data_IF_485244229192
#
_entry.id   IF_485244229192
#
_cell.length_a   1.000
_cell.length_b   1.000
_cell.length_c   1.000
_cell.angle_alpha   90.00
_cell.angle_beta   90.00
_cell.angle_gamma   90.00
#
_symmetry.space_group_name_H-M   'P 1'
#
loop_
_entity.id
_entity.type
_entity.pdbx_description
1 polymer ?
#
# COMPACT_ATOMS: atom_id res chain seq x y z
N UNK A 1 16.56 30.74 7.27
CA UNK A 1 16.68 29.50 5.84
C UNK A 1 16.86 28.26 6.71
N UNK A 2 17.60 28.01 7.78
CA UNK A 2 17.54 26.52 7.95
C UNK A 2 16.15 25.58 8.31
N UNK A 3 14.93 26.29 8.77
CA UNK A 3 14.10 25.54 8.82
C UNK A 3 12.80 25.11 7.67
N UNK A 4 13.66 25.73 6.26
CA UNK A 4 12.89 25.32 4.60
C UNK A 4 13.74 24.03 4.48
N UNK A 5 15.14 24.04 4.68
CA UNK A 5 15.64 23.00 4.33
C UNK A 5 15.12 21.63 5.70
N UNK A 6 15.08 22.07 6.41
CA UNK A 6 14.46 20.67 7.11
C UNK A 6 13.42 20.27 6.99
N UNK A 7 12.36 21.25 6.45
CA UNK A 7 11.17 20.89 5.87
C UNK A 7 10.98 19.67 4.49
N UNK A 8 12.17 19.78 3.67
CA UNK A 8 12.04 19.50 3.03
C UNK A 8 13.03 17.93 3.03
N UNK A 9 13.69 18.02 4.09
CA UNK A 9 14.53 16.48 4.44
C UNK A 9 13.35 15.73 5.37
N UNK A 10 12.55 16.36 6.05
CA UNK A 10 11.26 15.29 6.86
C UNK A 10 10.28 14.82 5.62
N UNK A 11 9.93 16.02 4.74
CA UNK A 11 8.52 15.20 3.79
C UNK A 11 9.47 14.32 3.01
N UNK A 12 10.85 14.19 2.25
CA UNK A 12 11.73 13.59 1.78
C UNK A 12 11.50 12.17 2.50
N UNK A 13 11.42 12.30 3.78
CA UNK A 13 11.82 10.92 4.27
C UNK A 13 10.30 10.12 4.69
N UNK A 14 8.95 11.28 4.98
CA UNK A 14 8.10 10.62 4.75
C UNK A 14 7.75 10.20 3.56
N UNK A 15 8.02 10.69 2.48
CA UNK A 15 7.44 10.34 1.16
C UNK A 15 8.44 8.67 0.84
N UNK A 16 9.50 8.68 1.22
CA UNK A 16 10.19 7.45 1.07
C UNK A 16 9.82 6.35 1.98
N UNK A 17 9.32 6.66 3.36
CA UNK A 17 8.60 5.69 3.97
C UNK A 17 7.21 4.78 3.65
N UNK A 18 6.47 5.98 3.19
CA UNK A 18 5.05 5.70 2.80
C UNK A 18 5.05 4.70 1.32
N UNK A 19 6.11 5.10 0.52
CA UNK A 19 6.46 4.48 -0.53
C UNK A 19 6.84 2.61 -0.55
N UNK A 20 8.05 2.87 0.62
CA UNK A 20 8.60 1.28 0.90
C UNK A 20 7.32 0.62 1.35
N UNK A 21 6.76 1.12 2.60
CA UNK A 21 5.57 0.35 3.13
C UNK A 21 4.34 0.02 2.18
N UNK A 22 4.08 0.67 1.19
CA UNK A 22 3.57 0.33 0.06
C UNK A 22 3.84 -1.07 -0.87
N UNK A 23 5.59 -0.68 -1.25
CA UNK A 23 5.90 -2.01 -2.21
C UNK A 23 6.19 -3.02 -1.03
N UNK A 24 5.96 -3.07 0.13
CA UNK A 24 5.80 -4.18 1.41
C UNK A 24 4.68 -4.93 1.45
N UNK A 25 3.70 -3.96 1.42
CA UNK A 25 2.11 -4.43 1.32
C UNK A 25 2.06 -5.45 0.09
N UNK A 26 2.50 -4.74 -0.77
CA UNK A 26 1.78 -5.42 -2.46
C UNK A 26 2.83 -6.41 -2.74
N UNK A 27 4.29 -6.53 -2.06
CA UNK A 27 5.56 -7.37 -2.46
C UNK A 27 5.58 -6.77 -3.55
N UNK A 28 6.01 -5.71 -3.77
CA UNK A 28 6.59 -5.47 -5.27
C UNK A 28 8.03 -4.93 -4.68
N UNK A 29 8.65 -5.00 -5.66
CA UNK A 29 10.27 -4.52 -5.58
C UNK A 29 9.92 -2.68 -5.74
N UNK A 30 10.34 -2.12 -4.91
CA UNK A 30 11.04 -0.84 -5.01
C UNK A 30 11.66 -0.15 -6.29
N UNK A 31 11.07 0.47 -7.32
CA UNK A 31 11.35 1.04 -8.26
C UNK A 31 12.28 2.55 -8.39
N UNK A 32 13.53 1.51 -9.01
CA UNK A 32 14.33 3.37 -8.55
C UNK A 32 13.84 4.59 -9.20
N UNK A 33 13.01 4.69 -10.22
CA UNK A 33 12.81 5.51 -10.43
C UNK A 33 11.73 6.26 -9.81
N UNK A 34 11.12 5.50 -8.70
CA UNK A 34 10.30 6.35 -7.61
C UNK A 34 11.23 6.76 -6.38
N UNK A 35 12.64 6.64 -6.44
CA UNK A 35 13.24 6.60 -5.85
C UNK A 35 14.27 8.08 -6.10
N UNK A 36 14.75 8.28 -7.04
CA UNK A 36 15.25 9.16 -7.87
C UNK A 36 13.82 10.42 -8.02
N UNK A 37 12.94 10.14 -8.18
CA UNK A 37 11.65 11.50 -8.01
C UNK A 37 12.03 12.02 -7.06
N UNK A 38 11.67 11.38 -5.73
CA UNK A 38 11.72 11.34 -4.14
C UNK A 38 13.32 11.92 -4.07
N UNK A 39 14.01 11.40 -4.30
CA UNK A 39 15.05 12.09 -3.73
C UNK A 39 15.42 13.57 -4.27
N UNK A 40 15.28 13.92 -5.69
CA UNK A 40 15.38 15.03 -6.08
C UNK A 40 14.55 15.71 -5.93
N UNK A 41 13.29 15.67 -5.69
CA UNK A 41 12.17 16.62 -5.20
C UNK A 41 12.71 17.75 -4.08
N UNK A 42 13.07 18.59 -4.38
CA UNK A 42 12.81 20.22 -3.43
C UNK A 42 11.37 20.73 -2.72
N UNK A 43 10.33 20.22 -3.61
CA UNK A 43 8.67 20.53 -3.47
C UNK A 43 8.30 20.02 -2.32
N UNK A 44 7.73 20.36 -1.60
CA UNK A 44 7.55 19.98 -0.08
C UNK A 44 6.10 19.70 -0.26
N UNK A 45 5.13 20.57 -1.14
CA UNK A 45 3.94 20.26 -1.66
C UNK A 45 3.83 18.95 -2.49
N UNK A 46 4.54 19.14 -3.26
CA UNK A 46 4.78 18.16 -3.97
C UNK A 46 5.09 16.44 -3.38
N UNK A 47 6.00 16.51 -2.40
CA UNK A 47 6.46 15.68 -1.67
C UNK A 47 5.08 14.80 -0.56
N UNK A 48 4.81 15.93 -0.31
CA UNK A 48 3.68 15.43 0.24
C UNK A 48 2.32 15.14 -0.41
N UNK A 49 2.19 15.47 -1.58
CA UNK A 49 1.02 14.59 -2.35
C UNK A 49 1.18 13.66 -2.80
N UNK A 50 2.94 12.92 -3.01
CA UNK A 50 3.22 11.83 -3.21
C UNK A 50 3.15 10.63 -1.81
N UNK A 51 3.48 11.02 -0.70
CA UNK A 51 3.20 10.47 0.66
C UNK A 51 1.69 10.30 0.58
N UNK A 52 0.60 11.16 0.81
CA UNK A 52 -0.99 10.78 0.66
C UNK A 52 -1.37 10.03 -0.75
N UNK A 53 -0.44 10.24 -1.52
CA UNK A 53 -1.01 9.01 -2.66
C UNK A 53 -0.20 7.60 -2.68
N UNK A 54 0.73 7.45 -1.70
CA UNK A 54 0.94 6.45 -1.38
C UNK A 54 0.65 5.84 -0.02
N UNK A 55 0.00 6.11 0.54
CA UNK A 55 -0.89 5.95 1.71
C UNK A 55 -2.20 5.57 1.28
N UNK A 56 -2.78 6.48 0.33
CA UNK A 56 -4.03 5.73 -0.44
C UNK A 56 -3.72 4.47 -1.01
N UNK A 57 -2.90 4.32 -1.62
CA UNK A 57 -2.69 3.50 -2.86
C UNK A 57 -2.40 1.92 -1.90
N UNK A 58 -1.49 2.41 -0.70
CA UNK A 58 -1.45 1.25 0.72
C UNK A 58 -2.98 0.88 1.51
N UNK A 59 -3.16 1.58 1.74
CA UNK A 59 -5.03 1.78 2.20
C UNK A 59 -5.88 0.93 1.51
N UNK A 60 -6.09 1.29 0.20
CA UNK A 60 -6.51 0.62 -1.31
C UNK A 60 -6.79 -0.71 -0.75
N UNK A 61 -5.19 -1.10 -0.87
CA UNK A 61 -4.75 -2.78 -1.01
C UNK A 61 -5.36 -3.24 0.16
N UNK A 62 -5.04 -2.68 1.14
CA UNK A 62 -5.65 -3.67 2.46
C UNK A 62 -6.61 -4.02 2.17
N UNK A 63 -7.62 -3.29 1.81
CA UNK A 63 -9.03 -3.43 1.87
C UNK A 63 -9.58 -3.99 0.57
N UNK A 64 -8.86 -4.13 -0.28
CA UNK A 64 -8.69 -5.14 -1.44
C UNK A 64 -8.50 -6.67 -0.99
N UNK A 65 -7.47 -7.00 0.01
CA UNK A 65 -6.72 -7.80 0.47
C UNK A 65 -7.81 -8.33 1.23
N UNK A 66 -8.50 -7.52 2.84
CA UNK A 66 -9.60 -8.29 3.36
C UNK A 66 -10.88 -8.54 2.85
N UNK A 67 -11.26 -8.02 1.92
CA UNK A 67 -12.30 -8.47 1.08
C UNK A 67 -12.69 -9.44 0.13
N UNK A 68 -11.15 -9.83 -0.46
CA UNK A 68 -11.02 -11.36 -0.51
C UNK A 68 -10.36 -12.20 0.08
N UNK A 69 -9.90 -12.13 0.89
CA UNK A 69 -9.83 -13.12 2.45
C UNK A 69 -11.41 -13.67 2.79
N UNK A 70 -12.37 -12.88 2.31
CA UNK A 70 -13.58 -12.90 3.27
C UNK A 70 -14.17 -14.05 2.30
N UNK A 71 -14.10 -13.29 1.46
CA UNK A 71 -14.68 -14.25 -0.32
C UNK A 71 -14.35 -15.39 -0.28
N UNK A 72 -13.04 -15.50 -0.03
CA UNK A 72 -12.80 -16.85 -0.11
C UNK A 72 -13.12 -17.88 0.76
N UNK A 73 -13.56 -17.35 1.97
CA UNK A 73 -13.88 -17.87 2.88
C UNK A 73 -15.32 -18.38 2.81
N UNK A 74 -16.28 -17.65 2.28
CA UNK A 74 -17.03 -17.78 2.30
C UNK A 74 -17.69 -18.88 1.30
N UNK A 75 -16.39 -19.06 -0.11
CA UNK A 75 -16.71 -20.04 -0.90
C UNK A 75 -16.28 -21.31 -0.38
N UNK A 76 -15.14 -21.42 0.95
CA UNK A 76 -14.74 -22.50 1.40
C UNK A 76 -16.14 -23.18 2.06
N UNK A 77 -16.74 -22.61 2.77
CA UNK A 77 -18.07 -22.83 3.49
C UNK A 77 -19.13 -23.09 2.73
N UNK A 78 -19.24 -22.79 1.62
CA UNK A 78 -20.11 -23.24 0.37
C UNK A 78 -19.74 -24.22 -0.11
N UNK A 79 -18.32 -24.55 -0.44
CA UNK A 79 -17.99 -25.69 -1.32
C UNK A 79 -18.15 -26.80 0.07
N UNK A 80 -17.77 -26.60 1.35
CA UNK A 80 -18.19 -27.63 2.04
C UNK A 80 -19.69 -28.14 2.76
N UNK A 81 -20.43 -26.97 2.47
CA UNK A 81 -22.03 -27.41 2.44
C UNK A 81 -22.59 -28.06 1.36
N UNK A 82 -22.05 -27.81 0.42
CA UNK A 82 -22.55 -28.65 -0.99
C UNK A 82 -22.02 -29.84 -1.00
N UNK A 83 -20.47 -30.83 -0.43
CA UNK A 83 -20.46 -31.48 -0.15
C UNK A 83 -20.86 -32.31 0.45
N UNK A 84 -21.28 -31.71 1.50
CA UNK A 84 -22.27 -32.62 2.88
C UNK A 84 -23.44 -32.51 2.36
N UNK A 85 -23.99 -32.06 1.31
CA UNK A 85 -25.13 -31.94 0.79
C UNK A 85 -25.50 -33.26 -0.36
N UNK A 86 -23.93 -33.41 -1.28
CA UNK A 86 -23.78 -34.35 -2.27
C UNK A 86 -23.51 -36.04 -1.65
N UNK A 87 -22.84 -35.80 -0.34
CA UNK A 87 -22.68 -37.38 0.47
C UNK A 87 -23.19 -38.02 0.98
N UNK A 88 -24.04 -37.24 1.14
CA UNK A 88 -25.27 -37.64 2.25
C UNK A 88 -24.54 -38.42 3.39
N UNK A 89 -24.13 -38.02 4.33
CA UNK A 89 -23.05 -38.58 5.46
C UNK A 89 -24.55 -38.12 6.59
#
# INVERSE_FOLDING_TARGET
>A
MNNAIEMVYYAKNDAFYAYLELCNATLAVPEKIVYEMIYQCNDTMYLERLTCLFELQHGNYEKQMKAKKEQMKQEKEKKKSFLSKLFKF
#
